data_IF_811432973137
#
_entry.id   IF_811432973137
#
_cell.length_a   1.000
_cell.length_b   1.000
_cell.length_c   1.000
_cell.angle_alpha   90.00
_cell.angle_beta   90.00
_cell.angle_gamma   90.00
#
_symmetry.space_group_name_H-M   'P 1'
#
loop_
_entity.id
_entity.type
_entity.pdbx_description
1 polymer ?
#
# COMPACT_ATOMS: atom_id res chain seq x y z
N UNK A 1 -2.09 -13.21 -21.23
CA UNK A 1 -3.15 -11.70 -21.50
C UNK A 1 -3.39 -10.84 -20.05
N UNK A 2 -2.89 -9.54 -21.10
CA UNK A 2 -2.98 -8.54 -20.07
C UNK A 2 -4.57 -8.57 -19.14
N UNK A 3 -4.60 -9.03 -18.39
CA UNK A 3 -6.12 -9.20 -17.38
C UNK A 3 -6.19 -7.49 -17.36
N UNK A 4 -7.20 -7.07 -17.51
CA UNK A 4 -7.31 -5.75 -16.37
C UNK A 4 -6.75 -5.13 -15.22
N UNK A 5 -5.96 -5.02 -15.68
CA UNK A 5 -4.85 -3.88 -14.82
C UNK A 5 -5.25 -2.60 -15.09
N UNK A 6 -5.36 -1.70 -14.06
CA UNK A 6 -5.22 -0.63 -13.97
C UNK A 6 -6.25 0.31 -12.98
N UNK A 7 -6.76 -0.07 -12.32
CA UNK A 7 -6.69 0.85 -10.93
C UNK A 7 -6.51 0.14 -10.03
N UNK A 8 -5.07 0.14 -9.50
CA UNK A 8 -4.06 0.38 -8.04
C UNK A 8 -4.17 1.66 -7.97
N UNK A 9 -4.83 2.37 -6.83
CA UNK A 9 -4.46 3.52 -6.35
C UNK A 9 -3.88 3.23 -4.54
N UNK A 10 -2.84 4.11 -4.25
CA UNK A 10 -2.35 4.18 -3.11
C UNK A 10 -2.35 5.20 -2.35
N UNK A 11 -3.45 5.85 -1.21
CA UNK A 11 -2.57 6.53 -0.55
C UNK A 11 -2.39 5.98 0.99
N UNK A 12 -1.47 7.86 1.11
CA UNK A 12 -1.02 7.53 2.43
C UNK A 12 -0.83 8.89 3.21
N UNK A 13 -1.99 8.86 3.91
CA UNK A 13 -2.52 10.18 4.88
C UNK A 13 -2.76 11.19 3.55
N UNK A 14 -2.25 12.12 3.38
CA UNK A 14 -2.38 13.04 1.77
C UNK A 14 -1.69 12.82 1.12
N UNK A 15 -1.23 11.88 0.60
CA UNK A 15 -0.19 11.64 -0.69
C UNK A 15 -0.71 10.79 -1.01
N UNK A 16 -1.57 10.65 -2.42
CA UNK A 16 -1.88 9.80 -3.57
C UNK A 16 -0.98 9.56 -4.48
N UNK A 17 -0.51 8.08 -4.69
CA UNK A 17 0.75 7.81 -5.42
C UNK A 17 -0.51 6.85 -6.40
N UNK A 18 -0.04 7.30 -7.45
CA UNK A 18 -0.94 6.85 -8.89
C UNK A 18 -0.15 6.11 -10.08
N UNK A 19 -0.24 5.02 -11.06
CA UNK A 19 -0.06 4.89 -12.05
C UNK A 19 -0.50 5.91 -13.30
N UNK A 20 0.79 6.63 -13.81
CA UNK A 20 0.59 7.54 -15.18
C UNK A 20 -1.08 8.18 -15.07
N UNK A 21 -1.12 9.23 -15.92
CA UNK A 21 -1.94 10.41 -16.44
C UNK A 21 -3.61 10.34 -16.22
N UNK A 22 -3.91 10.57 -14.59
CA UNK A 22 -4.98 10.78 -13.88
C UNK A 22 -4.98 11.37 -13.30
N UNK A 23 -5.62 13.39 -12.84
CA UNK A 23 -5.62 14.09 -12.53
C UNK A 23 -5.24 14.46 -10.97
N UNK A 24 -4.30 15.23 -10.48
CA UNK A 24 -4.20 15.47 -9.60
C UNK A 24 -2.94 14.15 -8.54
N UNK A 25 -1.84 13.86 -8.25
CA UNK A 25 -1.34 13.34 -7.38
C UNK A 25 0.24 12.88 -7.83
N UNK A 26 1.43 12.37 -7.06
CA UNK A 26 2.59 12.04 -7.51
C UNK A 26 2.11 11.16 -9.19
N UNK A 27 2.62 11.26 -10.04
CA UNK A 27 3.07 9.99 -11.19
C UNK A 27 4.00 9.15 -10.54
N UNK A 28 3.78 8.31 -11.00
CA UNK A 28 4.42 6.99 -10.07
C UNK A 28 4.45 5.93 -10.95
N UNK A 29 5.36 5.29 -11.40
CA UNK A 29 5.11 3.94 -12.64
C UNK A 29 4.75 3.17 -11.25
N UNK A 30 3.54 2.44 -11.30
CA UNK A 30 3.08 1.03 -10.32
C UNK A 30 2.63 0.30 -10.94
N UNK A 31 3.18 -0.09 -12.46
CA UNK A 31 3.31 -1.41 -13.16
C UNK A 31 4.09 -2.61 -12.43
N UNK A 32 4.64 -2.32 -11.32
CA UNK A 32 5.00 -3.50 -10.07
C UNK A 32 4.56 -3.74 -8.95
N UNK A 33 3.05 -2.96 -9.19
CA UNK A 33 2.11 -3.38 -8.75
C UNK A 33 1.11 -4.32 -9.13
N UNK A 34 1.31 -4.86 -10.23
CA UNK A 34 0.61 -6.13 -11.28
C UNK A 34 0.79 -6.87 -10.57
N UNK A 35 -0.32 -7.44 -9.49
CA UNK A 35 -0.50 -8.71 -8.80
C UNK A 35 -1.43 -9.96 -9.76
N UNK A 36 -1.33 -11.29 -9.58
CA UNK A 36 -2.32 -12.00 -10.02
C UNK A 36 -2.98 -12.15 -9.39
N UNK A 37 -4.46 -11.53 -8.91
CA UNK A 37 -5.75 -10.95 -8.53
C UNK A 37 -6.31 -12.70 -7.97
N UNK A 38 -6.34 -13.74 -8.79
CA UNK A 38 -6.86 -14.82 -8.50
C UNK A 38 -5.82 -15.80 -7.44
N UNK A 39 -5.34 -15.33 -6.89
CA UNK A 39 -4.45 -15.91 -6.07
C UNK A 39 -3.85 -15.21 -4.40
N UNK A 40 -3.80 -15.55 -3.20
CA UNK A 40 -3.40 -14.95 -2.35
C UNK A 40 -2.07 -14.41 -2.26
N UNK A 41 -2.58 -12.90 -2.08
CA UNK A 41 -1.08 -11.93 -2.39
C UNK A 41 -1.12 -11.53 -0.78
N UNK A 42 0.40 -11.44 -0.72
CA UNK A 42 0.61 -10.49 0.93
C UNK A 42 1.03 -9.32 0.22
N UNK A 43 0.39 -8.38 0.65
CA UNK A 43 0.58 -6.63 0.19
C UNK A 43 1.17 -5.70 1.71
N UNK A 44 1.96 -5.51 1.66
CA UNK A 44 2.65 -4.62 3.33
C UNK A 44 2.87 -3.58 2.55
N UNK A 45 3.12 -2.94 3.76
CA UNK A 45 2.84 -1.35 3.43
C UNK A 45 4.04 -0.73 4.98
N UNK A 46 5.01 -0.41 4.70
CA UNK A 46 6.33 -0.25 5.54
C UNK A 46 6.71 1.61 5.77
N UNK A 47 6.39 2.33 6.71
CA UNK A 47 6.58 3.41 6.84
C UNK A 47 7.82 3.36 8.03
N UNK A 48 8.36 4.59 7.39
CA UNK A 48 9.71 4.77 8.53
C UNK A 48 10.29 5.97 8.58
N UNK A 49 9.61 7.22 9.14
CA UNK A 49 10.35 8.37 9.20
C UNK A 49 9.37 9.50 8.11
N UNK A 50 9.62 9.74 7.11
CA UNK A 50 8.73 10.37 5.99
C UNK A 50 8.72 9.28 4.71
N UNK A 51 9.46 8.58 5.05
CA UNK A 51 9.63 6.79 3.70
C UNK A 51 8.43 6.37 3.72
N UNK A 52 7.77 5.97 2.76
CA UNK A 52 6.85 4.97 2.48
C UNK A 52 7.93 3.91 1.69
N UNK A 53 7.09 2.86 1.71
CA UNK A 53 8.13 1.27 1.06
C UNK A 53 6.99 0.61 1.32
N UNK A 54 6.50 0.02 -0.04
CA UNK A 54 5.20 -0.91 -0.30
C UNK A 54 6.14 -2.33 -0.49
N UNK A 55 5.47 -3.49 -0.33
CA UNK A 55 6.30 -4.83 -0.61
C UNK A 55 4.42 -5.59 -1.22
N UNK A 56 4.87 -6.45 -1.94
CA UNK A 56 4.05 -7.19 -2.95
C UNK A 56 4.91 -8.97 -2.77
N UNK A 57 3.89 -9.52 -2.26
CA UNK A 57 4.57 -10.91 -1.64
C UNK A 57 6.06 -10.56 -1.38
N UNK A 58 6.22 -10.38 -0.68
CA UNK A 58 7.65 -9.41 -0.04
C UNK A 58 8.80 -9.13 -0.85
N UNK A 59 8.23 -8.43 -2.53
CA UNK A 59 9.16 -7.69 -2.89
C UNK A 59 9.05 -6.67 -2.87
N UNK A 60 9.97 -5.61 -2.69
CA UNK A 60 9.48 -4.36 -2.99
C UNK A 60 9.28 -3.83 -4.18
N UNK A 61 8.50 -2.67 -3.97
CA UNK A 61 7.63 -2.64 -5.67
C UNK A 61 7.51 -1.45 -5.52
N UNK A 62 7.76 -0.58 -4.87
CA UNK A 62 7.85 1.07 -4.83
C UNK A 62 8.82 1.39 -3.33
N UNK A 63 8.98 2.74 -3.21
CA UNK A 63 9.47 3.25 -2.26
C UNK A 63 9.25 5.17 -2.63
N UNK A 64 9.10 5.40 -1.96
CA UNK A 64 8.83 6.99 -1.77
C UNK A 64 8.94 8.16 -0.55
N UNK A 65 8.52 8.83 -0.75
CA UNK A 65 7.98 10.35 0.12
C UNK A 65 6.94 10.39 0.11
N UNK A 66 6.26 10.53 1.12
CA UNK A 66 4.99 11.30 1.49
C UNK A 66 5.14 12.45 2.15
N UNK A 67 4.05 13.24 1.93
CA UNK A 67 3.70 14.37 2.64
C UNK A 67 3.41 14.38 4.15
N UNK A 68 4.04 14.39 5.12
CA UNK A 68 3.86 14.50 6.79
C UNK A 68 4.33 16.08 7.18
N UNK A 69 3.53 16.37 7.85
CA UNK A 69 4.37 17.42 8.90
C UNK A 69 4.62 16.94 10.23
N UNK A 70 5.87 17.75 10.19
CA UNK A 70 6.86 16.79 11.44
C UNK A 70 6.21 16.44 12.42
N UNK A 71 4.95 16.46 12.80
CA UNK A 71 4.35 16.12 14.39
C UNK A 71 3.28 14.96 13.39
N UNK A 72 3.12 14.53 12.37
CA UNK A 72 2.19 14.07 12.31
C UNK A 72 2.31 12.21 12.85
N UNK A 73 1.40 12.59 14.10
CA UNK A 73 1.76 11.38 15.15
C UNK A 73 0.57 10.26 15.09
N UNK A 74 -0.47 10.59 14.17
CA UNK A 74 -1.42 10.05 13.46
C UNK A 74 -1.45 9.64 11.96
N UNK A 75 -0.92 8.84 11.66
CA UNK A 75 -1.28 8.18 9.87
C UNK A 75 -2.83 7.82 10.50
N UNK A 76 -3.54 8.56 9.55
CA UNK A 76 -4.88 8.95 9.28
C UNK A 76 -5.69 7.81 8.59
N UNK A 77 -4.67 7.62 7.11
CA UNK A 77 -5.30 6.30 6.28
C UNK A 77 -4.07 6.04 5.36
N UNK A 78 -4.46 4.57 5.43
CA UNK A 78 -3.90 3.98 4.03
C UNK A 78 -5.01 3.05 3.26
N UNK A 79 -4.67 3.33 2.33
CA UNK A 79 -5.91 2.25 1.18
C UNK A 79 -5.04 2.14 0.03
N UNK A 80 -5.54 1.19 -0.01
CA UNK A 80 -5.44 0.18 -1.65
C UNK A 80 -6.57 0.11 -2.33
N UNK A 81 -6.77 0.36 -3.31
CA UNK A 81 -8.48 0.10 -3.95
C UNK A 81 -7.92 -0.70 -5.32
N UNK A 82 -8.77 -1.43 -5.35
CA UNK A 82 -8.55 -2.80 -6.82
C UNK A 82 -10.42 -2.64 -7.10
N UNK A 83 -10.44 -2.54 -8.65
CA UNK A 83 -11.44 -3.22 -8.91
C UNK A 83 -12.29 -4.70 -8.97
N UNK A 84 -13.27 -5.09 -8.45
CA UNK A 84 -13.68 -6.26 -8.16
C UNK A 84 -14.58 -6.69 -6.91
N UNK A 85 -14.87 -7.62 -6.74
CA UNK A 85 -14.80 -8.80 -5.20
C UNK A 85 -13.51 -9.08 -4.86
N UNK A 86 -12.80 -9.10 -3.64
CA UNK A 86 -12.38 -9.89 -3.00
C UNK A 86 -12.60 -9.77 -1.37
N UNK A 87 -11.56 -11.09 -0.84
CA UNK A 87 -11.45 -11.07 0.37
C UNK A 87 -10.42 -10.93 1.20
N UNK A 88 -10.08 -10.61 2.66
CA UNK A 88 -8.87 -10.66 3.39
C UNK A 88 -8.94 -11.93 4.23
N UNK A 89 -7.63 -12.59 3.87
CA UNK A 89 -7.31 -13.51 4.83
C UNK A 89 -7.26 -12.94 6.51
N UNK A 90 -5.88 -11.92 6.54
CA UNK A 90 -5.73 -11.62 7.58
C UNK A 90 -5.18 -10.07 7.43
N UNK A 91 -5.21 -9.70 8.68
CA UNK A 91 -4.21 -8.51 8.89
C UNK A 91 -3.04 -8.31 9.94
N UNK A 92 -2.43 -7.69 9.92
CA UNK A 92 -0.94 -7.70 10.96
C UNK A 92 -0.80 -6.05 10.60
N UNK A 93 -0.04 -5.92 12.19
CA UNK A 93 0.03 -4.34 12.53
C UNK A 93 0.85 -4.27 13.29
N UNK A 94 2.13 -3.76 12.82
CA UNK A 94 3.51 -3.74 13.69
C UNK A 94 4.48 -2.96 13.88
N UNK A 95 4.95 -2.28 14.72
CA UNK A 95 5.50 -1.20 15.19
C UNK A 95 6.73 -1.19 13.64
N UNK A 96 7.00 -0.21 13.12
CA UNK A 96 7.76 -1.10 12.05
C UNK A 96 9.29 -0.15 12.23
N UNK A 97 9.50 0.12 13.30
CA UNK A 97 10.77 0.08 14.34
C UNK A 97 11.65 -0.95 15.23
N UNK A 98 10.08 -1.52 15.86
CA UNK A 98 10.79 -2.50 16.93
C UNK A 98 10.48 -3.86 16.15
N UNK A 99 9.57 -4.09 15.21
CA UNK A 99 9.18 -5.70 14.79
C UNK A 99 7.98 -5.91 15.76
N UNK A 100 7.49 -5.23 16.86
CA UNK A 100 6.74 -5.75 17.79
C UNK A 100 4.98 -5.78 17.32
N UNK A 101 4.34 -6.85 16.88
CA UNK A 101 2.58 -6.65 16.63
C UNK A 101 2.16 -6.15 17.38
N UNK A 102 1.31 -5.12 17.41
CA UNK A 102 0.20 -4.10 17.97
C UNK A 102 -0.63 -4.38 18.03
N UNK A 103 -1.11 -5.40 16.66
CA UNK A 103 -2.93 -5.80 16.17
C UNK A 103 -3.02 -6.70 15.24
N UNK A 104 -3.10 -7.70 15.26
CA UNK A 104 -3.58 -9.00 14.55
C UNK A 104 -5.30 -9.30 14.45
N UNK A 105 -5.66 -9.65 13.20
CA UNK A 105 -6.69 -10.64 13.15
C UNK A 105 -6.93 -11.57 11.78
N UNK A 106 -7.51 -12.52 12.10
CA UNK A 106 -8.03 -13.37 10.71
C UNK A 106 -9.04 -13.65 10.49
N UNK A 107 -10.09 -12.88 11.06
CA UNK A 107 -11.41 -12.82 10.75
C UNK A 107 -12.43 -14.12 11.18
N UNK A 108 -12.02 -15.08 12.02
CA UNK A 108 -12.83 -15.96 12.30
C UNK A 108 -13.77 -15.23 13.72
#
# INVERSE_FOLDING_TARGET
MKGCSDYAKLMVGKTIFRKGNLQQGKNVDLDNFGINHNEWNTFKLQLKGKQVEVFVSGVSVFRGEYEGRENFHNLTDIRFTFKGTGSIDWVKVSNSYSGKVVYQTDFD
#
